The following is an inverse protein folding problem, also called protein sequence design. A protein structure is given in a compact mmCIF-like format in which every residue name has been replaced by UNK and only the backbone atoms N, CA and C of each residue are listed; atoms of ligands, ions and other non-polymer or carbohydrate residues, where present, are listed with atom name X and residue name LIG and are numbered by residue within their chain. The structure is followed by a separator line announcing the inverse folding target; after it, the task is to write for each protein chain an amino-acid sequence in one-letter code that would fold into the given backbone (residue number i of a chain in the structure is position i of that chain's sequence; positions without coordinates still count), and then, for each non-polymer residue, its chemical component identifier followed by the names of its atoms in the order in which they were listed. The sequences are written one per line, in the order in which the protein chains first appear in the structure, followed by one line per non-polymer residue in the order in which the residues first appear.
data_IF_412352156987
#
_entry.id   IF_412352156987
#
_cell.length_a   1.000
_cell.length_b   1.000
_cell.length_c   1.000
_cell.angle_alpha   90.00
_cell.angle_beta   90.00
_cell.angle_gamma   90.00
#
_symmetry.space_group_name_H-M   'P 1'
#
loop_
_entity.id
_entity.type
_entity.pdbx_description
1 polymer ?
#
# COMPACT_ATOMS: atom_id res chain seq x y z
N UNK A 1 18.62 12.21 3.87
CA UNK A 1 18.91 13.65 3.76
C UNK A 1 18.67 14.04 2.16
N UNK A 2 18.33 14.64 1.32
CA UNK A 2 18.29 14.74 -0.36
C UNK A 2 19.30 15.91 -0.11
N UNK A 3 18.85 17.17 0.14
CA UNK A 3 19.52 18.36 0.21
C UNK A 3 20.61 18.34 0.35
N UNK A 4 21.26 18.06 1.63
CA UNK A 4 22.50 18.35 1.47
C UNK A 4 23.71 17.26 0.76
N UNK A 5 22.61 16.04 0.38
CA UNK A 5 23.67 15.87 -0.88
C UNK A 5 23.51 16.25 -2.85
N UNK A 6 23.07 16.78 -2.66
CA UNK A 6 22.17 18.09 -4.05
C UNK A 6 23.68 19.03 -3.90
N UNK A 7 24.94 19.00 -2.85
CA UNK A 7 25.36 20.05 -2.94
C UNK A 7 26.75 20.43 -4.24
N UNK A 8 26.58 19.11 -4.76
CA UNK A 8 27.31 18.78 -5.77
C UNK A 8 26.56 18.98 -7.83
N UNK A 9 25.29 18.95 -7.60
CA UNK A 9 24.43 19.33 -8.19
C UNK A 9 24.75 20.81 -9.25
N UNK A 10 24.66 21.29 -10.18
CA UNK A 10 24.97 22.30 -10.93
C UNK A 10 23.40 22.69 -11.14
N UNK A 11 23.71 23.67 -10.47
CA UNK A 11 22.45 25.05 -10.36
C UNK A 11 21.76 25.71 -9.30
N UNK A 12 21.63 27.36 -9.06
CA UNK A 12 21.63 27.51 -7.88
C UNK A 12 20.03 28.00 -7.69
N UNK A 13 19.50 26.53 -8.01
CA UNK A 13 18.11 26.47 -7.91
C UNK A 13 17.24 26.24 -6.13
N UNK A 14 18.30 25.94 -5.57
CA UNK A 14 18.16 26.25 -4.06
C UNK A 14 19.13 26.22 -3.17
N UNK A 15 19.05 26.49 -1.76
CA UNK A 15 20.02 26.92 -0.99
C UNK A 15 19.61 26.36 0.27
N UNK A 16 20.13 26.48 1.45
CA UNK A 16 20.12 25.80 2.71
C UNK A 16 19.66 27.29 4.10
N UNK A 17 19.04 27.57 4.15
CA UNK A 17 19.04 28.55 5.45
C UNK A 17 19.26 27.94 7.00
N UNK A 18 20.33 28.72 7.56
CA UNK A 18 21.15 28.51 8.63
C UNK A 18 19.77 29.11 9.80
N UNK A 19 20.40 28.24 10.97
CA UNK A 19 20.01 28.33 12.14
C UNK A 19 20.63 29.52 12.60
N UNK A 20 20.02 30.79 13.21
CA UNK A 20 20.88 32.17 13.66
C UNK A 20 22.14 31.61 14.39
N UNK A 21 23.17 31.99 13.65
CA UNK A 21 24.41 32.10 14.30
C UNK A 21 25.71 30.52 14.04
N UNK A 22 24.75 30.34 12.75
CA UNK A 22 25.14 28.95 12.10
C UNK A 22 25.33 28.77 11.05
N UNK A 23 26.05 30.15 10.23
CA UNK A 23 25.47 30.45 9.11
C UNK A 23 26.83 30.47 8.44
N UNK A 24 28.59 29.93 9.12
CA UNK A 24 29.92 30.09 8.77
C UNK A 24 29.41 28.47 8.83
N UNK A 25 28.65 27.91 9.73
CA UNK A 25 28.67 26.06 9.82
C UNK A 25 27.76 25.68 8.28
N UNK A 26 26.94 26.06 7.86
CA UNK A 26 26.51 25.80 6.53
C UNK A 26 26.94 25.77 5.24
N UNK A 27 27.91 27.30 5.58
CA UNK A 27 28.74 26.76 4.82
C UNK A 27 30.24 26.54 4.76
N UNK A 28 30.82 25.84 5.74
CA UNK A 28 31.89 25.57 5.58
C UNK A 28 32.31 24.58 6.13
N UNK A 29 31.06 24.04 7.68
CA UNK A 29 31.45 22.85 7.89
C UNK A 29 30.26 21.36 7.58
N UNK A 30 30.52 20.58 7.96
CA UNK A 30 30.46 19.04 8.13
C UNK A 30 28.69 19.21 8.68
N UNK A 31 28.21 18.74 7.62
CA UNK A 31 26.45 18.21 7.92
C UNK A 31 26.25 16.95 7.35
N UNK A 32 26.90 15.99 7.45
CA UNK A 32 27.08 14.38 7.07
C UNK A 32 26.30 13.76 7.79
N UNK A 33 25.81 14.12 8.92
CA UNK A 33 25.54 13.82 9.75
C UNK A 33 24.13 13.98 10.32
N UNK A 34 23.10 13.47 10.53
CA UNK A 34 21.22 14.12 11.03
C UNK A 34 21.28 15.09 11.68
N UNK A 35 22.28 14.76 13.26
CA UNK A 35 22.31 15.65 14.07
C UNK A 35 22.73 17.17 13.75
N UNK A 36 24.05 17.36 13.17
CA UNK A 36 24.57 18.41 12.97
C UNK A 36 23.50 19.32 11.84
N UNK A 37 23.03 18.55 11.25
CA UNK A 37 22.17 19.26 9.99
C UNK A 37 21.10 20.26 10.42
N UNK A 38 20.35 19.38 11.77
CA UNK A 38 19.12 19.79 12.47
C UNK A 38 19.87 20.91 13.32
N UNK A 39 21.11 20.99 13.94
CA UNK A 39 21.30 21.79 14.38
C UNK A 39 21.64 23.31 13.85
N UNK A 40 22.33 22.72 12.63
CA UNK A 40 22.74 24.10 12.34
C UNK A 40 21.73 24.41 10.72
N UNK A 41 20.66 24.48 10.06
CA UNK A 41 19.76 24.17 9.41
C UNK A 41 18.49 24.39 10.05
N UNK A 42 17.92 25.54 9.39
CA UNK A 42 16.32 25.58 9.93
C UNK A 42 15.84 24.59 8.82
N UNK A 43 16.17 25.42 7.57
CA UNK A 43 14.90 24.53 6.45
C UNK A 43 15.97 24.98 5.11
N UNK A 44 15.66 24.30 4.06
CA UNK A 44 15.77 24.46 2.87
C UNK A 44 14.86 25.07 2.07
N UNK A 45 15.19 25.87 0.99
CA UNK A 45 14.69 26.96 0.49
C UNK A 45 14.82 26.57 -1.17
N UNK A 46 13.61 26.62 -2.06
CA UNK A 46 14.06 26.69 -3.47
C UNK A 46 13.97 28.15 -4.14
N UNK A 47 14.78 28.44 -5.22
CA UNK A 47 14.50 29.81 -5.55
C UNK A 47 13.50 30.17 -6.01
N UNK A 48 12.92 31.96 -5.63
CA UNK A 48 11.41 32.09 -5.85
C UNK A 48 11.45 32.04 -7.70
N UNK A 49 12.26 31.92 -8.36
CA UNK A 49 11.80 31.55 -9.72
C UNK A 49 11.29 30.20 -9.74
N UNK A 50 11.98 29.61 -9.62
CA UNK A 50 11.49 27.72 -9.50
C UNK A 50 10.22 27.62 -8.92
N UNK A 51 10.17 28.76 -7.46
CA UNK A 51 8.75 28.24 -7.01
C UNK A 51 7.28 28.48 -8.01
N UNK A 52 7.77 29.80 -8.28
CA UNK A 52 6.50 30.38 -9.50
C UNK A 52 6.48 29.57 -10.72
N UNK A 53 7.63 29.23 -11.32
CA UNK A 53 7.49 27.87 -11.96
C UNK A 53 6.53 26.38 -11.59
N UNK A 54 6.62 26.35 -10.53
CA UNK A 54 6.12 24.93 -9.75
C UNK A 54 4.56 25.33 -9.38
N UNK A 55 4.36 26.52 -9.16
CA UNK A 55 2.74 27.01 -8.57
C UNK A 55 1.97 26.65 -10.25
N UNK A 56 2.86 27.66 -11.00
CA UNK A 56 2.08 27.54 -12.31
C UNK A 56 1.56 25.98 -13.19
N UNK A 57 -0.12 25.60 -13.51
CA UNK A 57 0.25 24.45 -13.91
C UNK A 57 0.64 24.16 -14.97
N UNK A 58 0.77 24.87 -15.98
CA UNK A 58 1.27 24.90 -17.19
C UNK A 58 3.35 24.80 -16.95
N UNK A 59 3.25 25.49 -16.15
CA UNK A 59 5.16 25.30 -16.46
C UNK A 59 5.34 23.85 -15.51
N UNK A 60 4.58 23.63 -14.33
CA UNK A 60 4.41 22.52 -13.25
C UNK A 60 4.48 20.98 -14.48
N UNK A 61 3.59 20.98 -15.42
CA UNK A 61 3.06 19.77 -16.60
C UNK A 61 4.55 20.10 -17.62
N UNK A 62 5.07 20.93 -17.89
CA UNK A 62 5.96 21.36 -19.06
C UNK A 62 7.38 20.85 -18.17
N UNK A 63 8.03 20.75 -17.14
CA UNK A 63 9.12 20.50 -15.91
C UNK A 63 8.58 18.70 -16.13
N UNK A 64 7.56 18.56 -15.36
CA UNK A 64 6.82 16.64 -15.14
C UNK A 64 7.35 15.99 -16.64
N UNK A 65 6.96 16.76 -17.46
CA UNK A 65 7.53 15.95 -18.93
C UNK A 65 8.81 16.01 -19.53
N UNK A 66 9.53 17.13 -19.30
CA UNK A 66 10.73 16.98 -19.26
C UNK A 66 11.61 16.18 -18.52
N UNK A 67 11.23 15.74 -17.41
CA UNK A 67 11.92 14.93 -16.23
C UNK A 67 11.51 13.52 -16.47
N UNK A 68 10.54 13.34 -17.50
CA UNK A 68 9.95 12.29 -17.54
C UNK A 68 10.84 11.53 -18.64
N UNK A 69 10.67 12.63 -19.76
CA UNK A 69 11.47 12.45 -21.22
C UNK A 69 12.85 12.06 -20.91
N UNK A 70 13.36 12.50 -19.69
CA UNK A 70 15.19 13.16 -19.36
C UNK A 70 14.95 11.65 -18.95
N UNK A 71 14.45 11.26 -17.93
CA UNK A 71 14.70 10.12 -16.81
C UNK A 71 14.39 8.62 -17.12
N UNK A 72 13.04 9.06 -18.00
CA UNK A 72 12.05 7.77 -18.08
C UNK A 72 11.85 7.39 -19.40
N UNK A 73 12.78 7.36 -20.37
CA UNK A 73 12.59 7.68 -22.06
C UNK A 73 11.68 5.99 -22.25
N UNK A 74 10.29 7.01 -23.01
CA UNK A 74 9.56 5.58 -23.34
C UNK A 74 8.50 4.97 -22.64
N UNK A 75 8.61 5.87 -21.44
CA UNK A 75 7.24 5.73 -20.42
C UNK A 75 6.36 7.07 -20.70
N UNK A 76 5.49 7.15 -21.21
CA UNK A 76 4.64 8.13 -21.11
C UNK A 76 3.40 8.36 -19.98
N UNK A 77 3.84 9.49 -19.21
CA UNK A 77 3.13 9.53 -18.00
C UNK A 77 1.87 9.80 -18.81
N UNK A 78 0.89 9.78 -18.83
CA UNK A 78 0.05 10.26 -19.56
C UNK A 78 -0.52 11.68 -18.64
N UNK A 79 -1.25 12.82 -18.84
CA UNK A 79 -1.75 13.75 -18.01
C UNK A 79 -2.71 13.13 -17.29
N UNK A 80 -2.81 14.01 -15.84
CA UNK A 80 -3.84 13.20 -14.50
C UNK A 80 -4.91 12.18 -15.03
N UNK A 81 -5.41 12.80 -15.77
CA UNK A 81 -6.10 11.74 -16.76
C UNK A 81 -5.94 9.85 -17.16
N UNK A 82 -4.60 10.22 -17.78
CA UNK A 82 -3.96 8.46 -18.21
C UNK A 82 -3.12 7.94 -17.00
N UNK A 83 -2.95 8.37 -15.70
CA UNK A 83 -3.03 7.60 -14.60
C UNK A 83 -4.00 6.73 -14.35
N UNK A 84 -5.17 7.90 -14.66
CA UNK A 84 -6.62 7.16 -13.97
C UNK A 84 -6.79 6.00 -14.89
N UNK A 85 -6.45 5.89 -16.25
CA UNK A 85 -6.70 4.91 -17.59
C UNK A 85 -5.93 3.83 -17.19
N UNK A 86 -4.66 3.87 -16.95
CA UNK A 86 -3.86 2.87 -16.19
C UNK A 86 -4.53 1.83 -15.12
N UNK A 87 -4.78 2.68 -14.23
CA UNK A 87 -5.28 2.20 -12.84
C UNK A 87 -6.89 1.88 -12.93
N UNK A 88 -7.43 1.76 -13.96
CA UNK A 88 -8.34 1.88 -14.25
C UNK A 88 -8.44 0.34 -14.84
N UNK A 89 -7.35 0.15 -15.84
CA UNK A 89 -7.12 -0.59 -16.82
C UNK A 89 -6.59 -2.11 -15.73
N UNK A 90 -5.42 -1.99 -14.81
CA UNK A 90 -5.38 -2.97 -13.60
C UNK A 90 -6.11 -2.99 -12.91
N UNK A 91 -7.48 -2.31 -12.63
CA UNK A 91 -8.91 -2.51 -11.70
C UNK A 91 -9.45 -3.50 -12.74
N UNK A 92 -9.87 -3.23 -14.00
CA UNK A 92 -10.24 -3.83 -14.70
C UNK A 92 -10.29 -5.66 -14.98
N UNK A 93 -8.74 -5.30 -15.30
CA UNK A 93 -7.91 -6.78 -14.97
C UNK A 93 -7.92 -7.57 -13.29
N UNK A 94 -8.10 -7.04 -12.47
CA UNK A 94 -8.08 -7.10 -11.25
C UNK A 94 -9.83 -8.03 -11.06
N UNK A 95 -10.93 -7.16 -11.20
CA UNK A 95 -11.88 -7.91 -11.14
C UNK A 95 -12.97 -8.07 -12.34
N UNK A 96 -12.45 -8.59 -13.50
CA UNK A 96 -12.55 -8.92 -14.56
C UNK A 96 -12.12 -10.73 -14.91
N UNK A 97 -10.46 -10.46 -14.46
CA UNK A 97 -10.03 -11.44 -15.03
C UNK A 97 -9.96 -13.09 -14.51
N UNK A 98 -10.23 -14.32 -14.78
CA UNK A 98 -10.72 -14.92 -13.44
C UNK A 98 -9.10 -15.51 -12.55
N UNK A 99 -8.90 -15.84 -11.28
CA UNK A 99 -8.04 -16.28 -10.65
C UNK A 99 -6.72 -16.77 -11.40
N UNK A 100 -7.36 -17.89 -12.63
CA UNK A 100 -6.34 -18.90 -12.97
C UNK A 100 -5.57 -17.77 -13.77
N UNK A 101 -6.35 -17.50 -15.12
CA UNK A 101 -5.67 -16.25 -15.95
C UNK A 101 -4.97 -15.20 -15.51
N UNK A 102 -5.18 -14.54 -14.81
CA UNK A 102 -4.66 -13.28 -13.45
C UNK A 102 -2.97 -14.21 -13.37
N UNK A 103 -3.06 -15.53 -12.70
CA UNK A 103 -2.21 -15.92 -12.10
C UNK A 103 -0.85 -16.63 -13.22
N UNK A 104 -1.61 -17.28 -14.63
CA UNK A 104 -0.77 -16.86 -15.25
C UNK A 104 -0.01 -15.64 -16.64
N UNK A 105 -0.70 -14.82 -16.28
CA UNK A 105 -0.01 -13.52 -16.34
C UNK A 105 0.75 -12.91 -15.85
N UNK A 106 0.45 -12.76 -14.48
CA UNK A 106 1.60 -12.84 -13.41
C UNK A 106 2.95 -13.74 -13.36
N UNK A 107 2.83 -14.99 -13.60
CA UNK A 107 3.89 -15.45 -14.13
C UNK A 107 4.57 -15.60 -16.23
N UNK A 108 3.92 -14.78 -16.41
CA UNK A 108 4.17 -14.83 -17.79
C UNK A 108 4.86 -13.29 -18.19
N UNK A 109 4.86 -12.50 -16.91
CA UNK A 109 5.56 -11.43 -16.76
C UNK A 109 6.38 -11.10 -15.68
N UNK A 110 6.57 -12.54 -14.95
CA UNK A 110 8.08 -12.78 -14.31
C UNK A 110 9.21 -13.14 -15.32
N UNK A 111 8.62 -13.91 -16.29
CA UNK A 111 9.91 -14.42 -17.68
C UNK A 111 9.99 -13.11 -18.78
N UNK A 112 9.28 -12.37 -18.58
CA UNK A 112 9.75 -11.43 -19.61
C UNK A 112 10.35 -10.08 -19.30
N UNK A 113 9.93 -9.66 -18.18
CA UNK A 113 10.61 -8.20 -17.46
C UNK A 113 11.83 -8.85 -16.25
N UNK A 114 12.81 -7.46 -16.77
CA UNK A 114 13.54 -7.29 -15.50
C UNK A 114 13.37 -7.22 -14.03
N UNK A 115 14.04 -7.51 -13.06
CA UNK A 115 13.57 -7.54 -11.85
C UNK A 115 12.53 -6.72 -11.07
N UNK A 116 13.44 -4.97 -11.53
CA UNK A 116 12.96 -3.72 -10.57
C UNK A 116 11.76 -3.67 -11.34
N UNK A 117 11.46 -3.89 -12.54
CA UNK A 117 9.96 -3.47 -13.48
C UNK A 117 9.07 -4.51 -12.62
N UNK A 118 9.27 -5.66 -12.99
CA UNK A 118 8.35 -6.90 -12.35
C UNK A 118 8.33 -6.51 -10.61
N UNK A 119 9.01 -6.03 -10.13
CA UNK A 119 8.98 -5.65 -8.67
C UNK A 119 8.10 -4.20 -8.28
N UNK A 120 7.76 -3.10 -9.05
CA UNK A 120 7.11 -2.29 -9.66
C UNK A 120 5.54 -2.73 -10.25
N UNK A 121 5.46 -3.91 -11.01
CA UNK A 121 4.16 -4.23 -11.41
C UNK A 121 3.63 -4.36 -10.28
N UNK A 122 4.01 -5.73 -9.26
CA UNK A 122 3.56 -6.00 -8.13
C UNK A 122 3.05 -5.19 -7.41
N UNK A 123 3.58 -3.93 -6.90
CA UNK A 123 3.36 -2.96 -5.50
C UNK A 123 2.25 -2.04 -5.97
N UNK A 124 2.47 -1.95 -8.01
CA UNK A 124 1.06 -1.57 -8.07
C UNK A 124 -0.27 -2.63 -7.85
N UNK A 125 -0.22 -3.81 -8.49
CA UNK A 125 -1.22 -4.23 -8.33
C UNK A 125 -1.71 -5.18 -7.23
N UNK A 126 -1.00 -4.60 -6.22
CA UNK A 126 -1.11 -4.66 -4.23
C UNK A 126 -1.56 -4.05 -4.03
N UNK A 127 -0.96 -2.95 -4.22
CA UNK A 127 -2.00 -1.42 -3.13
C UNK A 127 -3.60 -1.34 -4.43
N UNK A 128 -3.23 -1.45 -5.49
CA UNK A 128 -5.13 -1.95 -6.13
C UNK A 128 -5.63 -2.36 -5.11
N UNK A 129 -5.07 -4.10 -5.05
CA UNK A 129 -5.74 -5.24 -4.33
C UNK A 129 -6.03 -4.46 -3.33
N UNK A 130 -5.14 -4.13 -2.18
CA UNK A 130 -6.13 -3.38 -1.04
C UNK A 130 -6.83 -2.37 -0.89
N UNK A 131 -6.54 -1.52 -1.75
CA UNK A 131 -7.73 -0.30 -1.93
C UNK A 131 -9.09 -0.83 -2.35
N UNK A 132 -9.47 -2.08 -3.07
CA UNK A 132 -10.33 -2.71 -3.35
C UNK A 132 -11.17 -3.61 -2.67
N UNK A 133 -10.05 -4.23 -2.04
CA UNK A 133 -10.77 -5.24 -0.63
C UNK A 133 -11.29 -4.18 0.20
N UNK A 134 -10.69 -3.04 0.50
CA UNK A 134 -11.36 -1.86 2.01
C UNK A 134 -12.55 -1.78 1.16
N UNK A 135 -12.13 -1.02 0.31
CA UNK A 135 -14.00 -0.20 -0.63
C UNK A 135 -14.91 -1.19 -0.67
N UNK A 136 -14.62 -2.47 -1.30
CA UNK A 136 -15.61 -3.52 -0.90
C UNK A 136 -16.82 -3.82 0.53
N UNK A 137 -15.68 -3.98 1.25
CA UNK A 137 -16.04 -3.97 2.88
C UNK A 137 -16.16 -2.31 3.43
N UNK A 138 -16.58 -1.48 2.63
CA UNK A 138 -17.06 -0.09 2.98
C UNK A 138 -16.16 0.35 4.18
N UNK A 139 -14.59 0.22 3.94
CA UNK A 139 -14.18 0.73 4.89
C UNK A 139 -13.57 -0.13 6.43
N UNK A 140 -14.33 -0.98 6.42
CA UNK A 140 -14.77 -1.87 7.74
C UNK A 140 -14.31 -3.31 7.79
N UNK A 141 -13.89 -3.37 8.77
CA UNK A 141 -13.08 -4.55 9.12
C UNK A 141 -15.02 -5.80 9.20
N UNK A 142 -14.69 -6.71 8.67
CA UNK A 142 -15.38 -8.07 8.05
C UNK A 142 -15.70 -9.00 9.64
N UNK A 143 -15.39 -8.61 10.37
CA UNK A 143 -15.23 -9.52 11.13
C UNK A 143 -16.29 -8.51 13.03
N UNK A 144 -15.20 -7.01 13.11
CA UNK A 144 -16.05 -6.73 14.18
C UNK A 144 -16.50 -5.14 14.29
N UNK A 145 -16.79 -5.22 12.87
CA UNK A 145 -17.61 -3.67 12.39
C UNK A 145 -16.88 -2.72 12.60
N UNK A 146 -15.45 -2.63 12.78
CA UNK A 146 -14.51 -1.25 12.98
C UNK A 146 -14.61 -0.97 12.10
N UNK A 147 -14.90 0.44 11.62
CA UNK A 147 -14.71 1.33 10.51
C UNK A 147 -14.29 2.85 11.71
N UNK A 148 -13.17 3.03 10.96
CA UNK A 148 -12.34 4.61 11.33
C UNK A 148 -11.70 5.14 10.00
N UNK A 149 -12.08 5.85 9.83
CA UNK A 149 -11.86 6.77 8.59
C UNK A 149 -11.76 8.25 8.88
N UNK A 150 -10.57 8.95 8.16
CA UNK A 150 -10.58 10.21 8.57
C UNK A 150 -10.46 10.51 7.21
N UNK A 151 -10.24 12.28 7.06
CA UNK A 151 -10.51 13.33 5.65
C UNK A 151 -9.20 13.15 5.37
N UNK A 152 -7.71 12.51 5.84
CA UNK A 152 -6.87 12.40 6.00
C UNK A 152 -6.73 10.88 5.38
N UNK A 153 -6.04 9.99 4.31
CA UNK A 153 -5.48 8.73 3.41
C UNK A 153 -5.44 8.10 4.71
N UNK A 154 -6.58 7.67 5.61
CA UNK A 154 -5.94 6.79 6.85
C UNK A 154 -7.06 6.08 6.97
N UNK A 155 -6.90 4.63 7.34
CA UNK A 155 -7.91 3.41 7.21
C UNK A 155 -7.42 2.73 8.39
N UNK A 156 -8.45 2.51 9.59
CA UNK A 156 -8.08 1.42 10.47
C UNK A 156 -8.02 -0.16 9.89
N UNK A 157 -7.89 -0.16 8.61
CA UNK A 157 -8.83 -1.51 7.96
C UNK A 157 -8.05 -1.64 7.41
N UNK A 158 -7.00 -3.19 7.11
CA UNK A 158 -6.40 -3.37 6.30
C UNK A 158 -7.19 -4.49 5.29
N UNK A 159 -6.34 -4.61 3.88
CA UNK A 159 -7.39 -5.73 3.43
C UNK A 159 -5.71 -7.41 3.29
N UNK A 160 -6.72 -8.65 4.32
CA UNK A 160 -5.89 -9.53 3.67
C UNK A 160 -5.71 -10.58 3.20
N UNK A 161 -4.95 -11.17 2.39
CA UNK A 161 -5.26 -12.26 1.56
C UNK A 161 -5.61 -13.41 2.75
N UNK A 162 -6.74 -14.07 1.94
CA UNK A 162 -7.16 -15.34 2.66
C UNK A 162 -5.69 -16.37 2.22
N UNK A 163 -5.52 -16.56 0.76
CA UNK A 163 -4.17 -17.39 0.09
C UNK A 163 -3.16 -16.39 0.25
N UNK A 164 -1.86 -16.26 0.69
CA UNK A 164 -0.91 -15.56 0.33
C UNK A 164 -0.46 -15.67 -1.27
N UNK A 165 -0.64 -14.18 -1.70
CA UNK A 165 -0.07 -14.02 -2.89
C UNK A 165 0.85 -14.88 -3.65
N UNK A 166 2.10 -15.09 -2.77
CA UNK A 166 3.18 -15.75 -3.47
C UNK A 166 2.81 -17.17 -3.81
N UNK A 167 1.73 -17.81 -3.52
CA UNK A 167 1.56 -19.33 -3.41
C UNK A 167 0.56 -19.33 -5.07
N UNK A 168 -0.27 -18.35 -5.21
CA UNK A 168 -1.26 -18.51 -6.38
C UNK A 168 -1.02 -17.48 -7.43
N UNK A 169 -0.34 -16.25 -6.67
CA UNK A 169 -0.44 -15.15 -8.03
C UNK A 169 -2.02 -14.16 -7.77
N UNK A 170 -2.68 -14.48 -6.80
CA UNK A 170 -3.88 -14.35 -7.04
C UNK A 170 -4.37 -12.81 -6.05
N UNK A 171 -4.81 -11.83 -6.95
CA UNK A 171 -5.23 -10.51 -6.44
C UNK A 171 -6.64 -10.26 -7.00
N UNK A 172 -7.49 -11.58 -7.27
CA UNK A 172 -9.07 -11.42 -7.66
C UNK A 172 -9.59 -11.05 -5.32
N UNK A 173 -10.95 -10.37 -5.84
CA UNK A 173 -11.39 -10.17 -4.97
C UNK A 173 -11.26 -10.98 -3.97
N UNK A 174 -12.61 -12.47 -4.36
CA UNK A 174 -12.65 -13.06 -3.76
C UNK A 174 -11.58 -13.96 -2.69
N UNK A 175 -10.29 -13.51 -2.91
CA UNK A 175 -8.75 -13.96 -2.51
C UNK A 175 -8.74 -12.94 -1.06
N UNK A 176 -9.34 -12.01 -0.70
CA UNK A 176 -9.44 -11.18 -0.39
C UNK A 176 -10.50 -10.83 1.06
N UNK A 177 -10.15 -10.04 2.29
CA UNK A 177 -10.80 -9.98 3.53
C UNK A 177 -10.56 -8.53 3.80
N UNK A 178 -11.32 -8.04 4.55
CA UNK A 178 -11.17 -6.66 4.86
C UNK A 178 -10.78 -6.57 6.73
N UNK A 179 -9.85 -6.65 7.46
CA UNK A 179 -9.89 -6.93 8.95
C UNK A 179 -9.27 -5.79 9.24
N UNK A 180 -9.35 -5.54 10.84
CA UNK A 180 -8.48 -4.38 11.87
C UNK A 180 -7.00 -5.29 12.04
N UNK A 181 -5.93 -4.46 11.93
CA UNK A 181 -4.72 -4.97 12.09
C UNK A 181 -4.63 -6.02 13.04
N UNK A 182 -5.23 -5.98 14.59
CA UNK A 182 -5.21 -7.08 15.51
C UNK A 182 -5.76 -8.19 14.60
N UNK A 183 -6.88 -8.36 14.18
CA UNK A 183 -7.69 -9.81 13.33
C UNK A 183 -6.88 -9.90 12.20
N UNK A 184 -6.48 -9.16 11.26
CA UNK A 184 -5.25 -9.25 10.39
C UNK A 184 -4.29 -10.27 10.29
N UNK A 185 -3.23 -9.76 11.93
CA UNK A 185 -2.05 -10.57 12.82
C UNK A 185 -2.73 -11.88 12.81
N UNK A 186 -3.81 -12.11 13.37
CA UNK A 186 -4.43 -13.11 14.09
C UNK A 186 -4.68 -14.22 13.13
N UNK A 187 -5.13 -13.67 12.39
CA UNK A 187 -5.90 -14.39 10.83
C UNK A 187 -4.51 -15.00 10.16
N UNK A 188 -3.38 -14.01 10.21
CA UNK A 188 -2.18 -14.87 9.02
C UNK A 188 -1.45 -15.79 9.91
N UNK A 189 -1.44 -15.08 11.27
CA UNK A 189 -1.00 -16.56 12.02
C UNK A 189 -1.60 -17.64 12.68
N UNK A 190 -2.66 -17.94 12.38
CA UNK A 190 -3.85 -18.78 12.43
C UNK A 190 -4.26 -19.13 13.56
N UNK A 191 -4.34 -18.17 14.32
CA UNK A 191 -5.27 -17.53 15.82
C UNK A 191 -7.04 -17.97 15.48
N UNK A 192 -6.69 -17.37 14.44
CA UNK A 192 -8.67 -17.19 13.69
C UNK A 192 -8.64 -17.79 12.49
N UNK A 193 -9.68 -18.52 11.72
CA UNK A 193 -10.19 -18.60 10.08
C UNK A 193 -11.31 -18.28 10.12
N UNK A 194 -11.97 -18.19 9.32
CA UNK A 194 -13.00 -18.33 8.70
C UNK A 194 -13.94 -19.48 8.18
N UNK A 195 -15.17 -20.19 8.52
CA UNK A 195 -15.36 -21.36 8.08
C UNK A 195 -16.44 -21.18 6.93
N UNK A 196 -16.89 -22.37 6.41
CA UNK A 196 -18.23 -22.84 5.31
C UNK A 196 -19.14 -21.82 5.18
N UNK A 197 -19.55 -21.69 6.45
CA UNK A 197 -20.63 -21.06 6.69
C UNK A 197 -20.68 -19.39 6.72
N UNK A 198 -18.95 -18.93 6.65
CA UNK A 198 -18.23 -17.66 6.81
C UNK A 198 -18.43 -17.22 8.45
N UNK A 199 -18.34 -17.95 9.17
CA UNK A 199 -18.42 -17.26 10.71
C UNK A 199 -16.66 -17.97 10.87
N UNK A 200 -16.56 -17.13 12.24
CA UNK A 200 -15.43 -16.73 12.91
C UNK A 200 -14.97 -18.31 13.83
N UNK A 201 -13.60 -18.77 13.26
CA UNK A 201 -13.54 -19.86 14.17
C UNK A 201 -12.16 -19.59 14.69
N UNK A 202 -11.72 -19.75 16.07
CA UNK A 202 -10.84 -19.40 16.89
C UNK A 202 -10.13 -20.84 17.00
N UNK A 203 -8.37 -20.63 17.41
CA UNK A 203 -7.78 -21.69 17.56
C UNK A 203 -7.74 -22.48 19.01
N UNK A 204 -8.00 -23.39 19.47
CA UNK A 204 -7.75 -23.62 20.77
C UNK A 204 -6.44 -23.73 21.09
N UNK A 205 -5.73 -23.50 20.74
CA UNK A 205 -4.23 -23.92 20.84
C UNK A 205 -2.95 -22.57 21.35
N UNK A 206 -3.67 -21.68 21.65
CA UNK A 206 -3.07 -20.54 22.45
C UNK A 206 -3.76 -19.91 23.32
N UNK A 207 -3.05 -19.40 24.25
CA UNK A 207 -3.85 -18.93 25.96
C UNK A 207 -3.85 -17.38 25.69
N UNK A 208 -5.05 -17.11 25.86
CA UNK A 208 -5.20 -15.54 25.69
C UNK A 208 -5.92 -15.08 27.64
N UNK A 209 -6.32 -13.80 27.59
CA UNK A 209 -7.04 -13.62 28.73
C UNK A 209 -8.24 -13.32 28.33
N UNK A 210 -9.16 -14.32 28.66
CA UNK A 210 -10.93 -14.43 28.32
C UNK A 210 -11.46 -13.36 29.26
N UNK A 211 -10.81 -12.44 30.39
CA UNK A 211 -11.50 -11.35 30.87
C UNK A 211 -11.81 -10.32 29.79
N UNK A 212 -10.68 -10.33 29.07
CA UNK A 212 -10.47 -8.81 28.35
C UNK A 212 -11.91 -8.91 27.24
N UNK A 213 -12.40 -7.65 27.04
CA UNK A 213 -13.50 -7.06 26.08
C UNK A 213 -12.32 -7.58 24.80
N UNK A 214 -11.17 -7.60 24.82
CA UNK A 214 -10.79 -7.79 22.86
C UNK A 214 -10.32 -9.01 23.18
N UNK A 215 -10.81 -10.13 24.00
CA UNK A 215 -10.53 -11.58 23.70
C UNK A 215 -11.16 -11.88 22.34
N UNK A 216 -10.15 -13.11 21.55
CA UNK A 216 -10.43 -13.56 20.50
C UNK A 216 -11.30 -14.16 20.26
N UNK A 217 -11.34 -15.35 21.19
CA UNK A 217 -12.73 -16.17 21.42
C UNK A 217 -14.47 -15.63 21.92
N UNK A 218 -14.23 -14.44 22.33
CA UNK A 218 -15.75 -13.79 21.83
C UNK A 218 -16.32 -13.57 20.88
N UNK A 219 -15.57 -13.75 19.34
CA UNK A 219 -15.76 -13.88 18.25
C UNK A 219 -15.69 -14.91 17.83
N UNK A 220 -15.92 -16.22 18.42
CA UNK A 220 -15.99 -17.12 17.34
C UNK A 220 -17.42 -17.61 17.28
N UNK A 221 -17.83 -18.34 16.15
CA UNK A 221 -19.09 -18.30 15.90
C UNK A 221 -19.62 -16.86 15.13
N UNK A 222 -18.71 -16.11 15.27
CA UNK A 222 -19.48 -14.86 15.02
C UNK A 222 -19.72 -14.72 12.61
N UNK A 223 -20.93 -14.40 12.75
CA UNK A 223 -20.70 -14.49 11.47
C UNK A 223 -20.14 -12.54 11.14
N UNK A 224 -19.34 -13.07 9.44
CA UNK A 224 -18.26 -11.84 9.03
C UNK A 224 -19.70 -11.15 8.07
N UNK A 225 -19.43 -9.96 8.31
CA UNK A 225 -19.93 -9.12 7.25
C UNK A 225 -19.52 -9.21 5.70
N UNK A 226 -19.69 -9.44 4.92
CA UNK A 226 -19.67 -9.72 3.07
C UNK A 226 -20.30 -8.90 2.40
N UNK A 227 -19.31 -9.12 1.06
CA UNK A 227 -19.70 -7.54 0.20
C UNK A 227 -20.55 -8.04 -0.70
N UNK A 228 -21.06 -6.86 -0.79
CA UNK A 228 -22.35 -6.36 -1.25
C UNK A 228 -22.85 -7.25 -2.54
N UNK A 229 -21.98 -7.24 -3.60
CA UNK A 229 -22.11 -7.76 -4.58
C UNK A 229 -21.14 -9.55 -4.66
N UNK A 230 -22.38 -10.90 -4.87
CA UNK A 230 -22.33 -11.65 -4.80
C UNK A 230 -21.15 -12.05 -5.52
N UNK A 231 -20.36 -11.85 -6.49
CA UNK A 231 -19.23 -11.80 -7.36
C UNK A 231 -17.48 -11.71 -6.66
N UNK A 232 -17.75 -11.07 -5.76
CA UNK A 232 -16.60 -10.87 -4.87
C UNK A 232 -17.12 -11.84 -3.14
N UNK A 233 -18.12 -11.65 -3.07
CA UNK A 233 -17.39 -13.18 -1.99
C UNK A 233 -16.50 -13.92 -1.70
N UNK A 234 -15.40 -14.10 -0.14
CA UNK A 234 -14.68 -14.94 -0.35
C UNK A 234 -15.11 -16.51 -0.67
N UNK A 235 -13.98 -16.39 -1.54
CA UNK A 235 -13.80 -18.02 -1.94
C UNK A 235 -13.49 -19.13 -1.13
N UNK A 236 -14.65 -20.30 -0.94
CA UNK A 236 -14.89 -20.92 0.26
C UNK A 236 -13.93 -22.28 -0.38
N UNK A 237 -13.09 -22.08 -1.45
CA UNK A 237 -11.67 -23.01 -1.13
C UNK A 237 -10.03 -22.56 -0.86
N UNK A 238 -10.31 -21.31 -0.94
CA UNK A 238 -9.51 -20.15 -0.45
C UNK A 238 -9.12 -20.63 1.18
N UNK A 239 -10.79 -20.06 1.63
CA UNK A 239 -10.84 -20.50 3.25
C UNK A 239 -10.68 -21.31 3.89
N UNK A 240 -10.94 -22.35 3.11
CA UNK A 240 -10.41 -23.90 3.54
C UNK A 240 -8.93 -24.39 3.17
N UNK A 241 -8.11 -23.46 2.51
CA UNK A 241 -6.85 -23.54 2.32
C UNK A 241 -6.71 -23.10 3.80
N UNK A 242 -6.78 -21.72 3.98
CA UNK A 242 -6.36 -21.08 5.22
C UNK A 242 -6.71 -21.99 6.63
N UNK A 243 -7.89 -23.02 6.69
CA UNK A 243 -7.79 -23.48 7.79
C UNK A 243 -7.09 -24.97 7.74
N UNK A 244 -6.52 -24.84 6.64
CA UNK A 244 -5.53 -26.47 6.45
C UNK A 244 -4.69 -26.06 6.80
N UNK A 245 -3.74 -25.16 6.22
CA UNK A 245 -2.43 -24.95 5.66
C UNK A 245 -1.82 -23.54 6.73
N UNK A 246 -2.72 -22.64 7.80
CA UNK A 246 -2.20 -21.73 8.25
C UNK A 246 -2.77 -21.90 9.74
N UNK A 247 -4.27 -22.22 9.89
CA UNK A 247 -5.43 -21.79 11.15
C UNK A 247 -4.46 -23.23 12.10
N UNK A 248 -4.26 -22.94 13.31
CA UNK A 248 -3.97 -24.25 14.32
C UNK A 248 -4.88 -24.39 15.32
N UNK A 249 -5.25 -26.08 14.58
CA UNK A 249 -5.94 -26.97 15.47
C UNK A 249 -5.31 -27.61 16.43
#
# INVERSE_FOLDING_TARGET
MPFFRLKNEDGSWWQLAANSGCELWVQTGDLSSFNSLNNAVAYAEITPVLTELLLNTASRNILRQTLLDRYFPGKSIGTATGNSVIIDELRREMLEESPGEYGCKMKGMKKRLNAETYQIEIYARDTLFRREIVRLYDDQCCVTGVRVSAPYAFSMVDACHIVPFYKTFNNHPTNGIALCPNLHRAFDKGAISIDDDYRVVVSPTFVENESSAYSLNVLNGTQIDLPKDAQFLPDLAALAWHRKQTFKQ
#
